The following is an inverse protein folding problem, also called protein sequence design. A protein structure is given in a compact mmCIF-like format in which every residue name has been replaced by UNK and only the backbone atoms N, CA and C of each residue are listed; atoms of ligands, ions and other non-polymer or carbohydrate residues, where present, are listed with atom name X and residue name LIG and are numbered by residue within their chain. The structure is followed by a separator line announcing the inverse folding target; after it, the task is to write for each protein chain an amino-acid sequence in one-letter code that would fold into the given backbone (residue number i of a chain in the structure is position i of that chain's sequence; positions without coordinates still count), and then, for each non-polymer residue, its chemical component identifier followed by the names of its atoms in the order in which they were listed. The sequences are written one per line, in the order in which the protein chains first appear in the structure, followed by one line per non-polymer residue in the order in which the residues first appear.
data_IF_708808146461
#
_entry.id   IF_708808146461
#
_cell.length_a   1.000
_cell.length_b   1.000
_cell.length_c   1.000
_cell.angle_alpha   90.00
_cell.angle_beta   90.00
_cell.angle_gamma   90.00
#
_symmetry.space_group_name_H-M   'P 1'
#
loop_
_entity.id
_entity.type
_entity.pdbx_description
1 polymer ?
#
# COMPACT_ATOMS: atom_id res chain seq x y z
N UNK A 1 16.64 -19.17 -3.75
CA UNK A 1 15.71 -19.72 -3.46
C UNK A 1 14.32 -18.60 -3.55
N UNK A 2 13.45 -17.99 -4.13
CA UNK A 2 12.39 -17.45 -4.22
C UNK A 2 11.36 -18.07 -3.69
N UNK A 3 10.63 -17.98 -2.84
CA UNK A 3 9.71 -18.18 -2.00
C UNK A 3 8.34 -17.80 -2.52
N UNK A 4 7.08 -18.70 -3.22
CA UNK A 4 6.10 -18.47 -3.50
C UNK A 4 5.52 -18.25 -2.25
N UNK A 5 5.42 -16.43 -1.60
CA UNK A 5 4.53 -16.63 -0.37
C UNK A 5 2.98 -16.69 -0.59
N UNK A 6 2.45 -16.88 0.74
CA UNK A 6 1.08 -17.19 1.01
C UNK A 6 -0.03 -15.94 0.32
N UNK A 7 -0.66 -16.56 -1.01
CA UNK A 7 -1.21 -16.43 -2.33
C UNK A 7 -0.11 -15.98 -3.71
N UNK A 8 0.76 -16.96 -3.37
CA UNK A 8 1.53 -17.07 -5.21
C UNK A 8 2.44 -15.59 -5.28
N UNK A 9 2.15 -14.53 -4.82
CA UNK A 9 2.84 -13.22 -4.84
C UNK A 9 3.60 -11.95 -4.23
N UNK A 10 3.73 -13.05 -3.14
CA UNK A 10 4.99 -12.28 -1.55
C UNK A 10 4.16 -11.38 -0.68
N UNK A 11 2.43 -11.55 -1.63
CA UNK A 11 1.96 -9.55 -0.83
C UNK A 11 1.14 -9.80 0.16
N UNK A 12 0.17 -11.12 1.06
CA UNK A 12 0.08 -11.22 1.99
C UNK A 12 1.11 -11.46 2.92
N UNK A 13 2.45 -11.90 2.69
CA UNK A 13 3.33 -11.87 3.76
C UNK A 13 3.55 -10.72 3.72
N UNK A 14 4.10 -9.68 2.98
CA UNK A 14 4.12 -8.14 3.47
C UNK A 14 3.23 -7.58 4.29
N UNK A 15 1.84 -7.92 3.98
CA UNK A 15 0.90 -7.48 4.61
C UNK A 15 0.73 -7.66 6.13
N UNK A 16 1.03 -9.32 6.18
CA UNK A 16 1.25 -9.55 7.65
C UNK A 16 1.97 -8.97 8.60
N UNK A 17 3.81 -8.49 7.57
CA UNK A 17 4.54 -8.26 8.71
C UNK A 17 4.26 -6.80 8.88
N UNK A 18 3.41 -6.16 7.64
CA UNK A 18 3.26 -4.63 8.07
C UNK A 18 1.92 -4.36 9.32
N UNK A 19 1.23 -5.40 9.66
CA UNK A 19 0.42 -5.55 10.87
C UNK A 19 1.28 -6.12 12.03
N UNK A 20 2.28 -6.78 11.62
CA UNK A 20 3.20 -6.97 13.07
C UNK A 20 3.74 -5.80 13.41
N UNK A 21 4.40 -4.71 12.45
CA UNK A 21 4.95 -3.65 12.79
C UNK A 21 3.98 -2.87 13.68
N UNK A 22 2.93 -2.78 13.39
CA UNK A 22 1.75 -2.01 14.42
C UNK A 22 1.75 -2.87 15.94
N UNK A 23 2.27 -3.82 16.15
CA UNK A 23 2.98 -4.50 17.64
C UNK A 23 4.08 -4.13 18.05
N UNK A 24 4.52 -4.64 19.35
CA UNK A 24 5.49 -4.86 20.44
C UNK A 24 6.47 -5.97 19.63
N UNK A 25 5.91 -7.17 18.91
CA UNK A 25 6.25 -8.16 18.59
C UNK A 25 7.55 -8.19 17.91
N UNK A 26 7.57 -6.65 17.38
CA UNK A 26 9.00 -6.98 16.27
C UNK A 26 9.91 -5.71 16.97
N UNK A 27 10.62 -5.48 18.46
CA UNK A 27 11.36 -4.84 18.96
C UNK A 27 13.05 -4.71 18.41
N UNK A 28 13.31 -5.28 17.56
CA UNK A 28 14.27 -5.37 16.98
C UNK A 28 14.67 -5.14 15.71
N UNK A 29 13.42 -4.59 15.26
CA UNK A 29 14.00 -4.58 13.79
C UNK A 29 14.37 -2.69 13.58
N UNK A 30 15.86 -3.29 12.48
CA UNK A 30 16.94 -2.12 12.56
C UNK A 30 17.06 -1.43 11.29
N UNK A 31 15.26 -1.62 10.45
CA UNK A 31 15.57 -1.06 9.14
C UNK A 31 14.81 -0.87 8.79
N UNK A 32 13.40 -0.42 10.17
CA UNK A 32 12.27 0.23 9.37
C UNK A 32 12.24 1.31 9.16
N UNK A 33 13.20 2.22 8.33
CA UNK A 33 13.05 3.65 7.23
C UNK A 33 14.21 3.63 6.75
N UNK A 34 14.94 2.22 6.82
CA UNK A 34 16.23 1.77 5.33
C UNK A 34 15.21 1.11 4.53
N UNK A 35 14.45 0.37 4.51
CA UNK A 35 13.98 -0.47 4.16
C UNK A 35 12.25 -0.84 4.15
N UNK A 36 11.76 -1.08 2.68
CA UNK A 36 10.58 -1.05 2.61
C UNK A 36 10.33 -1.74 1.86
N UNK A 37 8.83 -2.83 1.72
CA UNK A 37 8.71 -3.87 0.08
C UNK A 37 7.97 -2.49 -0.06
N UNK A 38 8.13 -2.35 -1.61
CA UNK A 38 7.53 -1.64 -2.74
C UNK A 38 6.56 -2.38 -2.89
N UNK A 39 5.26 -2.06 -2.60
CA UNK A 39 3.58 -3.34 -3.42
C UNK A 39 3.28 -2.30 -5.00
N UNK A 40 2.63 -2.78 -5.67
CA UNK A 40 2.38 -2.43 -7.03
C UNK A 40 1.54 -1.19 -6.72
N UNK A 41 1.11 -0.92 -6.11
CA UNK A 41 0.15 1.10 -5.92
C UNK A 41 1.28 1.74 -5.39
N UNK A 42 2.17 1.58 -4.68
CA UNK A 42 3.46 2.43 -4.65
C UNK A 42 4.45 2.74 -5.44
N UNK A 43 4.56 1.60 -6.51
CA UNK A 43 5.36 1.18 -7.72
C UNK A 43 4.46 2.76 -8.40
N UNK A 44 3.46 2.31 -8.76
CA UNK A 44 2.59 3.25 -9.61
C UNK A 44 2.69 4.56 -8.88
N UNK A 45 2.45 5.24 -7.45
CA UNK A 45 2.63 6.50 -6.99
C UNK A 45 3.83 7.26 -7.18
N UNK A 46 5.37 6.32 -7.33
CA UNK A 46 6.21 6.57 -7.44
C UNK A 46 6.76 7.24 -8.82
N UNK A 47 6.15 6.39 -9.72
CA UNK A 47 6.04 6.35 -11.54
C UNK A 47 5.10 7.97 -11.57
N UNK A 48 4.11 7.91 -10.97
CA UNK A 48 3.26 9.42 -11.40
C UNK A 48 4.18 10.59 -10.64
N UNK A 49 4.90 10.72 -9.49
CA UNK A 49 5.87 11.41 -8.78
C UNK A 49 7.42 11.80 -10.08
N UNK A 50 7.62 10.88 -10.34
CA UNK A 50 8.82 10.79 -11.47
C UNK A 50 8.51 11.06 -13.04
N UNK A 51 6.73 11.26 -13.12
CA UNK A 51 6.67 11.89 -14.69
C UNK A 51 6.65 10.92 -15.51
N UNK A 52 7.02 9.51 -14.92
CA UNK A 52 7.08 8.12 -15.97
C UNK A 52 5.62 7.91 -16.49
N UNK A 53 5.62 6.95 -17.34
CA UNK A 53 4.27 5.67 -17.39
C UNK A 53 4.15 5.03 -16.48
N UNK A 54 2.42 5.45 -16.07
CA UNK A 54 2.35 4.30 -14.52
C UNK A 54 2.61 2.78 -14.63
N UNK A 55 2.13 2.21 -15.55
CA UNK A 55 2.31 0.76 -16.19
C UNK A 55 3.87 0.12 -16.19
N UNK A 56 5.30 1.66 -15.96
CA UNK A 56 6.34 1.30 -15.44
C UNK A 56 7.42 0.47 -14.73
N UNK A 57 7.71 -0.35 -14.96
CA UNK A 57 8.43 -1.32 -13.98
C UNK A 57 9.98 -1.27 -13.58
N UNK A 58 10.06 0.14 -12.44
CA UNK A 58 11.37 0.17 -12.40
C UNK A 58 12.16 -1.12 -11.39
N UNK A 59 13.49 -1.07 -11.62
CA UNK A 59 14.14 -1.96 -10.56
C UNK A 59 13.86 -1.76 -9.26
N UNK A 60 13.83 -2.64 -8.29
CA UNK A 60 13.62 -2.42 -6.63
C UNK A 60 14.56 -1.63 -6.20
N UNK A 61 15.69 -1.60 -6.52
CA UNK A 61 16.94 -0.59 -6.21
C UNK A 61 16.60 0.95 -6.68
N UNK A 62 15.97 0.92 -7.26
CA UNK A 62 15.21 2.17 -8.08
C UNK A 62 14.18 2.50 -7.31
N UNK A 63 13.40 1.84 -7.30
CA UNK A 63 11.88 2.35 -6.25
C UNK A 63 12.04 2.47 -4.93
N UNK A 64 13.43 1.52 -3.85
CA UNK A 64 13.83 2.08 -3.09
C UNK A 64 14.38 3.50 -2.81
N UNK A 65 15.62 3.78 -3.80
CA UNK A 65 16.15 4.97 -4.14
C UNK A 65 14.96 5.95 -3.88
N UNK A 66 14.02 6.27 -4.31
CA UNK A 66 12.72 6.93 -4.62
C UNK A 66 12.13 7.06 -3.36
N UNK A 67 11.82 5.94 -3.20
CA UNK A 67 10.53 6.06 -1.67
C UNK A 67 11.87 6.61 -0.28
N UNK A 68 13.18 6.13 -0.49
CA UNK A 68 13.71 7.10 0.87
C UNK A 68 13.91 8.76 0.16
N UNK A 69 14.19 8.54 -0.98
CA UNK A 69 14.01 10.54 -1.38
C UNK A 69 12.77 11.26 -0.98
N UNK A 70 11.48 10.33 -1.41
CA UNK A 70 10.32 10.88 -0.53
C UNK A 70 10.41 11.18 1.12
N UNK A 71 11.01 9.83 1.58
CA UNK A 71 10.43 10.04 2.95
C UNK A 71 11.94 11.26 3.57
N UNK A 72 12.95 11.22 2.89
CA UNK A 72 14.08 12.13 3.20
C UNK A 72 13.26 13.93 3.31
N UNK A 73 12.53 13.98 2.49
CA UNK A 73 11.99 15.25 2.62
C UNK A 73 10.57 15.61 3.01
N UNK A 74 10.67 14.90 3.81
CA UNK A 74 8.93 14.86 5.14
C UNK A 74 9.55 16.15 5.65
N UNK A 75 10.94 16.74 6.06
CA UNK A 75 10.63 17.65 7.14
C UNK A 75 10.50 19.21 6.13
N UNK A 76 10.54 18.84 4.95
CA UNK A 76 10.20 20.53 3.83
C UNK A 76 8.34 20.14 3.79
N UNK A 77 7.45 18.81 3.52
CA UNK A 77 6.84 19.09 3.37
C UNK A 77 5.50 18.52 4.57
N UNK A 78 6.37 17.80 5.62
CA UNK A 78 5.26 17.64 6.46
C UNK A 78 5.18 18.13 7.63
N UNK A 79 4.03 18.83 7.76
CA UNK A 79 4.04 20.17 9.29
C UNK A 79 4.53 20.07 10.45
N UNK A 80 5.54 21.02 11.14
CA UNK A 80 5.88 20.30 12.05
C UNK A 80 4.60 20.30 13.43
N UNK A 81 3.98 20.78 13.15
CA UNK A 81 2.28 20.41 14.36
C UNK A 81 2.11 18.51 14.24
N UNK A 82 2.52 18.20 12.81
CA UNK A 82 1.86 17.06 12.68
C UNK A 82 3.26 16.32 12.66
N UNK A 83 4.09 16.51 12.62
CA UNK A 83 5.21 15.55 13.11
C UNK A 83 5.58 15.53 14.71
N UNK A 84 5.02 16.73 15.48
CA UNK A 84 5.03 16.36 17.20
C UNK A 84 4.10 15.79 17.61
N UNK A 85 2.90 15.23 16.77
CA UNK A 85 1.50 14.76 17.05
C UNK A 85 1.99 13.41 16.71
N UNK A 86 2.70 13.23 15.71
CA UNK A 86 2.83 11.57 14.34
C UNK A 86 3.64 11.97 13.64
N UNK A 87 5.02 10.87 13.89
CA UNK A 87 6.24 10.78 13.64
C UNK A 87 5.74 9.73 12.13
N UNK A 88 5.89 10.19 11.36
CA UNK A 88 5.83 9.24 9.99
C UNK A 88 7.05 8.29 9.99
N UNK A 89 6.54 7.10 9.40
CA UNK A 89 8.22 6.07 9.21
C UNK A 89 7.97 5.82 7.69
N UNK A 90 9.25 5.18 6.97
CA UNK A 90 9.13 4.49 6.00
C UNK A 90 7.94 4.05 5.17
N UNK A 91 7.26 3.33 6.05
CA UNK A 91 6.23 2.50 5.73
C UNK A 91 5.52 2.97 5.15
N UNK A 92 4.55 4.33 6.30
CA UNK A 92 3.13 5.49 5.60
C UNK A 92 4.13 6.05 4.61
N UNK A 93 5.15 6.71 4.27
CA UNK A 93 5.18 6.96 2.68
C UNK A 93 4.64 6.04 1.94
N UNK A 94 5.23 4.52 2.13
CA UNK A 94 4.69 3.59 0.77
C UNK A 94 3.24 3.31 0.90
N UNK A 95 2.48 3.45 2.43
CA UNK A 95 1.15 3.49 2.05
C UNK A 95 0.40 4.38 1.69
N UNK A 96 1.09 6.10 1.84
CA UNK A 96 0.69 7.23 1.10
C UNK A 96 1.07 7.21 -0.13
N UNK A 97 1.84 6.47 -0.73
CA UNK A 97 2.15 6.72 -2.42
C UNK A 97 0.94 5.37 -3.70
N UNK A 98 0.53 4.58 -2.45
CA UNK A 98 -0.65 3.81 -2.97
C UNK A 98 -2.02 4.51 -3.11
N UNK A 99 -2.15 4.84 -2.08
CA UNK A 99 -3.40 6.06 -1.85
C UNK A 99 -3.63 7.44 -2.72
N UNK A 100 -1.94 8.10 -2.86
CA UNK A 100 -2.27 8.93 -4.31
C UNK A 100 -2.19 8.75 -5.61
N UNK A 101 -1.70 7.25 -5.82
CA UNK A 101 -2.05 6.58 -7.04
C UNK A 101 -3.70 5.98 -7.17
N UNK A 102 -4.40 5.59 -6.22
CA UNK A 102 -5.66 5.79 -5.85
C UNK A 102 -6.70 6.90 -6.33
N UNK A 103 -6.22 8.21 -5.37
CA UNK A 103 -6.89 9.15 -5.37
C UNK A 103 -6.48 9.87 -7.24
N UNK A 104 -5.09 9.79 -7.92
CA UNK A 104 -5.71 10.21 -8.91
C UNK A 104 -6.21 9.48 -9.88
N UNK A 105 -5.90 8.24 -9.83
CA UNK A 105 -6.99 7.55 -10.73
C UNK A 105 -8.55 7.83 -10.07
N UNK A 106 -8.92 8.08 -8.91
CA UNK A 106 -10.34 8.45 -8.92
C UNK A 106 -10.87 9.52 -9.71
N UNK A 107 -9.85 10.48 -9.45
CA UNK A 107 -9.34 12.37 -10.21
C UNK A 107 -10.07 11.79 -12.03
N UNK A 108 -9.11 11.41 -11.94
CA UNK A 108 -8.86 11.29 -13.89
C UNK A 108 -9.90 10.13 -14.03
N UNK A 109 -10.87 9.37 -13.52
CA UNK A 109 -11.09 8.18 -14.24
C UNK A 109 -10.48 7.29 -14.57
N UNK A 110 -9.81 6.88 -14.17
CA UNK A 110 -8.78 5.72 -14.57
C UNK A 110 -9.12 4.59 -13.97
N UNK A 111 -9.86 3.44 -14.55
CA UNK A 111 -10.16 2.12 -13.90
C UNK A 111 -10.89 2.08 -13.23
N UNK A 112 -11.69 1.08 -12.41
CA UNK A 112 -12.53 0.97 -11.14
C UNK A 112 -11.63 0.57 -10.04
N UNK A 113 -12.19 1.47 -9.79
CA UNK A 113 -12.32 1.67 -8.15
C UNK A 113 -13.26 0.51 -7.60
N UNK A 114 -12.24 -0.45 -6.54
CA UNK A 114 -14.02 -1.00 -6.09
C UNK A 114 -14.30 -0.32 -5.21
N UNK A 115 -15.52 -0.36 -5.09
CA UNK A 115 -16.66 0.03 -3.69
C UNK A 115 -16.43 -0.61 -2.89
N UNK A 116 -15.97 -0.60 -1.82
CA UNK A 116 -17.00 -1.17 -0.84
C UNK A 116 -18.53 -1.38 -0.48
N UNK A 117 -18.63 -2.58 -0.39
CA UNK A 117 -20.11 -3.48 -0.33
C UNK A 117 -19.62 -4.14 1.17
N UNK A 118 -20.12 -3.40 2.23
CA UNK A 118 -20.41 -4.17 3.44
C UNK A 118 -21.46 -5.82 3.02
N UNK A 119 -20.87 -6.78 3.92
CA UNK A 119 -22.06 -8.08 3.31
C UNK A 119 -23.44 -7.81 3.46
N UNK A 120 -24.01 -7.12 4.63
CA UNK A 120 -25.08 -7.06 4.82
C UNK A 120 -25.96 -5.78 3.65
N UNK A 121 -25.24 -5.02 2.76
CA UNK A 121 -25.08 -4.28 1.54
C UNK A 121 -25.40 -5.27 0.59
N UNK A 122 -25.32 -6.59 0.08
CA UNK A 122 -24.92 -7.34 -0.78
C UNK A 122 -26.73 -7.87 -0.81
N UNK A 123 -27.59 -6.90 -1.57
CA UNK A 123 -28.77 -7.69 -2.09
C UNK A 123 -28.32 -8.99 -2.70
N UNK A 124 -29.01 -10.27 -1.72
CA UNK A 124 -28.75 -11.59 -2.18
C UNK A 124 -29.22 -11.51 -3.84
N UNK A 125 -28.68 -11.99 -4.44
CA UNK A 125 -29.16 -12.07 -6.16
C UNK A 125 -30.45 -13.05 -6.04
N UNK A 126 -31.38 -12.50 -6.77
CA UNK A 126 -32.97 -13.52 -6.97
C UNK A 126 -32.23 -14.41 -7.54
N UNK A 127 -32.58 -15.61 -7.05
CA UNK A 127 -31.88 -17.34 -7.26
C UNK A 127 -31.34 -18.08 -6.31
N UNK A 128 -30.44 -17.54 -5.44
CA UNK A 128 -29.73 -18.19 -4.49
C UNK A 128 -30.79 -18.85 -3.03
N UNK A 129 -32.07 -19.06 -3.31
CA UNK A 129 -33.17 -19.49 -2.25
C UNK A 129 -32.78 -21.23 -2.79
N UNK A 130 -31.46 -21.72 -2.30
CA UNK A 130 -31.52 -23.15 -1.58
C UNK A 130 -32.83 -23.75 -1.15
N UNK A 131 -33.27 -24.47 -1.58
CA UNK A 131 -34.41 -25.44 -0.79
C UNK A 131 -33.64 -26.20 0.48
N UNK A 132 -33.53 -25.37 1.42
CA UNK A 132 -33.62 -27.00 2.54
C UNK A 132 -35.03 -27.53 2.58
N UNK A 133 -35.16 -28.84 1.73
CA UNK A 133 -36.23 -29.91 2.14
C UNK A 133 -36.15 -30.38 3.51
N UNK A 134 -37.00 -30.58 4.11
CA UNK A 134 -37.31 -31.41 5.73
C UNK A 134 -36.36 -32.76 5.85
#
# INVERSE_FOLDING_TARGET
MAVDGFGGTGFSAKEVVLDLLLTPLMPRCTDLDTWCPVGPGACRGLNRLAGRPVQEMPTTGQLMSELLGVFRALDKYYPSPLAEEKQLGLHDIQFQLCEFDKYLRAKHGQGRLRRFMPHFLRCPSPGSAKSHSC
#
